data_IF_198806881550
#
_entry.id   IF_198806881550
#
_cell.length_a   1.000
_cell.length_b   1.000
_cell.length_c   1.000
_cell.angle_alpha   90.00
_cell.angle_beta   90.00
_cell.angle_gamma   90.00
#
_symmetry.space_group_name_H-M   'P 1'
#
loop_
_entity.id
_entity.type
_entity.pdbx_description
1 polymer ?
#
# COMPACT_ATOMS: atom_id res chain seq x y z
N UNK A 1 0.10 -9.54 13.28
CA UNK A 1 0.83 -9.24 12.05
C UNK A 1 0.36 -7.83 11.35
N UNK A 2 1.20 -7.33 10.30
CA UNK A 2 1.07 -6.08 9.90
C UNK A 2 -0.16 -5.55 9.95
N UNK A 3 -1.67 -6.46 9.49
CA UNK A 3 -2.38 -5.83 9.42
C UNK A 3 -2.94 -5.73 11.08
N UNK A 4 -2.64 -6.40 12.14
CA UNK A 4 -3.37 -6.07 13.42
C UNK A 4 -2.66 -4.61 14.03
N UNK A 5 -1.57 -4.58 13.50
CA UNK A 5 -0.80 -3.36 14.16
C UNK A 5 -1.86 -1.81 13.47
N UNK A 6 -1.95 -1.97 11.83
CA UNK A 6 -2.86 -0.99 11.16
C UNK A 6 -4.24 -1.14 11.37
N UNK A 7 -4.72 -1.91 12.02
CA UNK A 7 -6.45 -2.13 12.88
C UNK A 7 -6.02 -0.78 14.45
N UNK A 8 -5.19 -1.80 14.81
CA UNK A 8 -5.11 -1.02 16.41
C UNK A 8 -4.63 0.94 15.98
N UNK A 9 -4.27 1.12 15.05
CA UNK A 9 -3.99 2.39 14.59
C UNK A 9 -5.30 2.81 14.68
N UNK A 10 -5.87 2.46 13.45
CA UNK A 10 -7.55 3.00 12.73
C UNK A 10 -8.27 3.03 13.77
N UNK A 11 -8.20 1.92 14.98
CA UNK A 11 -9.34 2.00 16.13
C UNK A 11 -9.12 3.31 17.19
N UNK A 12 -7.99 4.04 17.50
CA UNK A 12 -7.51 5.54 18.17
C UNK A 12 -7.62 6.37 17.90
N UNK A 13 -7.84 6.82 16.10
CA UNK A 13 -7.62 7.43 15.09
C UNK A 13 -9.31 8.42 15.61
N UNK A 14 -8.50 9.50 14.77
CA UNK A 14 -10.19 10.56 15.35
C UNK A 14 -10.16 11.36 14.01
N UNK A 15 -10.11 11.17 13.08
CA UNK A 15 -10.27 11.28 11.94
C UNK A 15 -10.83 10.47 11.25
N UNK A 16 -11.77 11.53 9.79
CA UNK A 16 -12.50 11.06 9.18
C UNK A 16 -12.31 10.25 7.72
N UNK A 17 -10.61 10.50 7.71
CA UNK A 17 -9.94 10.13 6.52
C UNK A 17 -8.71 9.56 7.03
N UNK A 18 -8.58 7.99 6.74
CA UNK A 18 -7.12 7.51 7.76
C UNK A 18 -6.34 7.41 6.46
N UNK A 19 -4.85 7.53 6.79
CA UNK A 19 -3.38 7.68 6.13
C UNK A 19 -2.76 6.68 6.77
N UNK A 20 -2.50 5.32 5.92
CA UNK A 20 -1.76 4.49 6.66
C UNK A 20 0.06 5.07 6.02
N UNK A 21 0.28 4.87 6.67
CA UNK A 21 2.05 5.51 6.26
C UNK A 21 3.23 4.38 6.73
N UNK A 22 4.31 3.65 6.05
CA UNK A 22 4.82 2.59 6.61
C UNK A 22 6.30 3.66 7.04
N UNK A 23 6.95 3.07 8.15
CA UNK A 23 7.58 3.45 9.30
C UNK A 23 8.56 3.99 7.86
N UNK A 24 9.19 3.54 7.05
CA UNK A 24 10.14 3.68 6.07
C UNK A 24 9.70 4.64 4.99
N UNK A 25 8.40 5.42 5.09
CA UNK A 25 7.89 5.71 3.93
C UNK A 25 7.89 7.59 4.42
N UNK A 26 8.35 8.39 3.64
CA UNK A 26 8.05 9.86 3.89
C UNK A 26 6.49 10.50 2.81
N UNK A 27 5.72 11.49 3.52
CA UNK A 27 4.68 12.10 2.49
C UNK A 27 5.11 13.20 1.95
N UNK A 28 5.05 13.60 0.35
CA UNK A 28 5.21 15.04 0.31
C UNK A 28 4.75 15.78 0.90
N UNK A 29 5.68 17.26 1.18
CA UNK A 29 5.07 18.40 1.81
C UNK A 29 3.71 18.77 2.01
N UNK A 30 3.05 18.76 0.52
CA UNK A 30 1.86 18.83 -0.11
C UNK A 30 0.75 18.05 0.05
N UNK A 31 1.16 16.85 0.76
CA UNK A 31 0.03 15.97 0.89
C UNK A 31 -1.38 15.74 1.49
N UNK A 32 -1.48 16.43 2.30
CA UNK A 32 -2.30 16.92 3.14
C UNK A 32 -3.14 17.72 2.72
N UNK A 33 -2.77 19.35 1.57
CA UNK A 33 -3.56 19.50 0.52
C UNK A 33 -4.23 18.87 -0.05
N UNK A 34 -3.27 18.25 -1.09
CA UNK A 34 -3.65 17.29 -1.93
C UNK A 34 -5.39 16.25 -1.77
N UNK A 35 -4.91 15.49 -0.23
CA UNK A 35 -5.99 14.66 0.01
C UNK A 35 -7.45 15.39 0.42
N UNK A 36 -7.02 16.46 1.37
CA UNK A 36 -8.23 16.97 1.41
C UNK A 36 -9.04 18.12 -0.01
N UNK A 37 -8.40 18.31 -0.72
CA UNK A 37 -8.96 18.24 -1.79
C UNK A 37 -9.46 17.46 -2.81
N UNK A 38 -9.13 16.50 -2.79
CA UNK A 38 -9.30 15.23 -3.56
C UNK A 38 -10.50 14.73 -2.30
N UNK A 39 -10.79 14.23 -1.27
CA UNK A 39 -11.34 13.69 -0.71
C UNK A 39 -12.87 15.21 0.01
N UNK A 40 -12.59 16.04 -0.82
CA UNK A 40 -13.81 16.94 -0.81
C UNK A 40 -14.98 16.13 -1.94
N UNK A 41 -14.70 15.57 -3.14
CA UNK A 41 -15.92 14.87 -3.62
C UNK A 41 -16.09 13.71 -2.40
N UNK A 42 -17.21 13.68 -2.07
CA UNK A 42 -17.65 12.25 -1.12
C UNK A 42 -17.53 10.82 -2.07
N UNK A 43 -17.95 10.99 -3.44
CA UNK A 43 -17.36 10.07 -4.41
C UNK A 43 -16.10 9.33 -4.24
N UNK A 44 -15.01 9.68 -4.21
CA UNK A 44 -13.83 9.08 -3.72
C UNK A 44 -13.50 8.41 -1.76
N UNK A 45 -13.57 6.88 -2.15
CA UNK A 45 -13.88 6.37 -0.92
C UNK A 45 -11.99 5.95 -0.37
N UNK A 46 -11.57 5.77 -1.27
CA UNK A 46 -9.70 5.47 -1.14
C UNK A 46 -9.08 6.02 -2.35
N UNK A 47 -7.98 6.22 -2.00
CA UNK A 47 -6.56 6.49 -2.89
C UNK A 47 -5.29 6.07 -2.15
N UNK A 48 -4.61 6.03 -3.31
CA UNK A 48 -3.31 5.50 -3.01
C UNK A 48 -2.56 7.03 -3.68
N UNK A 49 -1.14 6.83 -3.36
CA UNK A 49 0.38 7.87 -4.03
C UNK A 49 0.65 7.15 -4.67
N UNK A 50 1.28 7.73 -5.55
CA UNK A 50 2.55 6.84 -6.36
C UNK A 50 3.78 6.85 -5.20
N UNK A 51 4.34 5.50 -5.93
CA UNK A 51 5.57 5.20 -4.93
C UNK A 51 6.77 5.55 -5.84
N UNK A 52 8.00 6.19 -5.48
CA UNK A 52 9.18 6.60 -5.73
C UNK A 52 10.08 6.04 -4.03
N UNK A 53 11.46 5.59 -4.53
CA UNK A 53 12.15 5.29 -3.96
C UNK A 53 13.28 6.18 -3.87
N UNK A 54 13.80 6.23 -2.72
CA UNK A 54 15.36 7.08 -2.12
C UNK A 54 16.55 6.67 -2.89
N UNK A 55 16.65 5.75 -3.91
CA UNK A 55 17.59 5.37 -4.99
C UNK A 55 17.70 6.22 -6.28
N UNK A 56 18.50 6.45 -6.71
CA UNK A 56 18.62 6.95 -8.02
C UNK A 56 18.71 5.36 -9.06
N UNK A 57 18.80 4.42 -9.00
CA UNK A 57 18.80 3.54 -9.91
C UNK A 57 17.11 3.45 -10.80
N UNK A 58 17.63 3.60 -11.89
CA UNK A 58 16.70 3.49 -12.99
C UNK A 58 15.82 2.20 -13.02
N UNK A 59 16.25 1.08 -11.98
CA UNK A 59 14.82 -0.36 -12.15
C UNK A 59 14.59 0.45 -11.19
N UNK A 60 14.72 0.35 -10.13
CA UNK A 60 13.69 0.72 -8.81
C UNK A 60 12.63 1.80 -9.67
N UNK A 61 13.71 3.07 -10.08
CA UNK A 61 12.34 4.15 -10.79
C UNK A 61 11.82 2.97 -11.88
N UNK A 62 11.88 2.46 -12.60
CA UNK A 62 11.48 1.80 -13.44
C UNK A 62 9.78 0.65 -12.61
N UNK A 63 10.21 0.44 -12.00
CA UNK A 63 9.27 -0.50 -11.10
C UNK A 63 8.38 -0.11 -10.74
N UNK A 64 8.77 1.35 -10.00
CA UNK A 64 7.68 2.57 -8.86
C UNK A 64 7.09 2.83 -9.84
N UNK A 65 7.27 3.05 -11.40
CA UNK A 65 6.65 3.70 -12.54
C UNK A 65 5.30 2.83 -12.76
N UNK A 66 5.76 1.57 -12.68
CA UNK A 66 4.89 0.38 -13.44
C UNK A 66 3.84 0.26 -12.34
N UNK A 67 3.76 0.68 -10.74
CA UNK A 67 2.91 0.79 -10.17
C UNK A 67 2.09 1.87 -9.63
N UNK A 68 2.58 2.84 -10.51
CA UNK A 68 1.52 3.91 -10.39
C UNK A 68 -0.27 3.65 -10.70
N UNK A 69 -0.15 2.72 -11.51
CA UNK A 69 -1.62 2.39 -11.81
C UNK A 69 -2.47 2.03 -11.00
N UNK A 70 -3.25 1.95 -10.70
CA UNK A 70 -4.41 1.19 -9.95
C UNK A 70 -4.74 -0.04 -10.67
N UNK A 71 -4.16 -1.62 -9.98
CA UNK A 71 -4.49 -3.08 -10.22
C UNK A 71 -4.46 -3.30 -9.46
N UNK A 72 -5.13 -5.12 -9.81
CA UNK A 72 -4.66 -6.01 -8.20
C UNK A 72 -3.09 -6.53 -8.19
N UNK A 73 -1.66 -5.96 -9.47
CA UNK A 73 -1.28 -6.24 -9.69
C UNK A 73 0.05 -5.33 -9.38
N UNK A 74 -0.55 -4.36 -9.14
CA UNK A 74 0.31 -2.54 -8.61
C UNK A 74 -0.08 -2.12 -7.61
N UNK A 75 -1.03 -2.23 -6.50
CA UNK A 75 -1.30 -1.92 -5.68
C UNK A 75 -1.16 -2.16 -4.05
N UNK A 76 0.16 -2.00 -3.39
CA UNK A 76 0.14 -2.34 -2.03
C UNK A 76 0.48 -1.11 -0.94
N UNK A 77 0.68 -1.48 0.04
CA UNK A 77 0.75 -0.72 1.27
C UNK A 77 1.71 -0.06 1.40
N UNK A 78 2.79 -0.10 0.63
CA UNK A 78 3.82 0.83 0.65
C UNK A 78 3.64 2.41 -0.16
N UNK A 79 2.85 1.89 -0.90
CA UNK A 79 2.23 3.22 -1.44
C UNK A 79 1.41 4.47 -1.16
N UNK A 80 1.49 4.06 0.78
CA UNK A 80 0.38 4.74 1.44
C UNK A 80 -1.36 4.87 0.58
N UNK A 81 -1.76 3.87 1.61
CA UNK A 81 -3.25 3.86 1.54
C UNK A 81 -4.16 4.75 2.25
N UNK A 82 -5.16 5.54 1.56
CA UNK A 82 -5.75 6.53 1.76
C UNK A 82 -7.38 5.99 2.02
N UNK A 83 -8.08 5.97 3.07
CA UNK A 83 -9.43 5.96 2.75
C UNK A 83 -10.15 6.60 4.13
N UNK A 84 -11.82 6.56 3.55
CA UNK A 84 -12.27 6.94 4.43
C UNK A 84 -13.20 6.24 5.87
N UNK A 85 -12.78 6.67 6.62
CA UNK A 85 -13.36 5.81 7.99
C UNK A 85 -14.70 4.60 8.01
N UNK A 86 -15.31 5.75 7.42
CA UNK A 86 -17.24 4.73 7.37
C UNK A 86 -16.93 3.80 6.23
N UNK A 87 -15.86 3.79 5.06
CA UNK A 87 -15.63 3.16 4.13
C UNK A 87 -14.94 1.67 4.20
N UNK A 88 -13.47 2.04 5.01
CA UNK A 88 -12.35 1.21 5.82
C UNK A 88 -13.59 0.18 6.71
N UNK A 89 -14.53 0.73 7.36
CA UNK A 89 -15.30 -0.26 8.38
C UNK A 89 -16.09 -0.89 8.01
N UNK A 90 -17.02 -0.43 7.06
CA UNK A 90 -17.98 -1.05 5.65
C UNK A 90 -16.97 -2.43 5.14
N UNK A 91 -15.90 -2.22 5.08
CA UNK A 91 -14.72 -3.27 4.64
C UNK A 91 -14.32 -4.27 5.26
N UNK A 92 -14.70 -3.81 6.57
CA UNK A 92 -14.19 -4.76 7.69
C UNK A 92 -12.47 -4.50 8.02
N UNK A 93 -12.11 -3.47 7.73
CA UNK A 93 -10.66 -3.42 8.56
C UNK A 93 -9.73 -3.90 7.61
N UNK A 94 -8.56 -4.34 8.10
CA UNK A 94 -7.32 -4.98 7.48
C UNK A 94 -7.80 -6.50 8.34
N UNK A 95 -7.63 -7.45 7.01
CA UNK A 95 -7.59 -9.05 7.62
C UNK A 95 -6.14 -9.10 8.53
N UNK A 96 -6.19 -9.83 9.54
CA UNK A 96 -5.52 -9.89 10.96
C UNK A 96 -4.18 -11.58 9.66
N UNK A 97 -3.37 -10.59 8.79
CA UNK A 97 -2.55 -11.28 8.48
C UNK A 97 -1.42 -10.67 8.50
N UNK A 98 -0.08 -11.55 8.21
CA UNK A 98 0.99 -11.21 8.65
C UNK A 98 1.81 -10.31 7.24
N UNK A 99 1.15 -10.54 6.28
CA UNK A 99 1.56 -10.24 5.02
C UNK A 99 0.02 -10.01 3.95
N UNK A 100 0.02 -9.53 2.55
CA UNK A 100 -1.00 -9.22 1.93
C UNK A 100 -2.23 -8.35 2.23
N UNK A 101 -1.96 -7.70 3.71
CA UNK A 101 -3.73 -7.49 3.99
C UNK A 101 -3.85 -5.94 3.44
N UNK A 102 -3.02 -5.60 3.11
CA UNK A 102 -3.55 -4.24 1.97
C UNK A 102 -3.75 -4.85 0.84
N UNK A 103 -3.06 -5.72 0.03
CA UNK A 103 -3.61 -6.21 -1.28
C UNK A 103 -5.14 -6.57 -0.81
N UNK A 104 -5.30 -7.34 0.02
CA UNK A 104 -7.04 -7.84 0.09
C UNK A 104 -7.68 -6.73 0.35
N UNK A 105 -7.62 -5.76 1.11
CA UNK A 105 -7.69 -4.62 1.61
C UNK A 105 -8.47 -3.85 0.26
N UNK A 106 -7.55 -3.78 -0.86
CA UNK A 106 -7.64 -3.06 -1.99
C UNK A 106 -8.76 -3.77 -3.09
N UNK A 107 -8.51 -5.30 -2.69
CA UNK A 107 -9.81 -5.97 -3.27
C UNK A 107 -10.90 -5.98 -3.16
N UNK A 108 -11.16 -5.67 -1.75
CA UNK A 108 -12.33 -5.69 -1.20
C UNK A 108 -13.07 -4.56 -1.93
N UNK A 109 -11.91 -3.10 -1.83
CA UNK A 109 -12.06 -2.37 -2.05
C UNK A 109 -12.84 -1.58 -3.61
N UNK A 110 -12.11 -2.38 -4.37
CA UNK A 110 -12.04 -2.78 -5.91
C UNK A 110 -13.35 -3.14 -6.48
N UNK A 111 -14.12 -4.42 -5.52
CA UNK A 111 -15.46 -4.66 -5.62
C UNK A 111 -16.61 -3.68 -5.16
N UNK A 112 -16.22 -2.55 -4.55
CA UNK A 112 -17.67 -1.91 -4.52
C UNK A 112 -17.49 -0.17 -5.23
N UNK A 113 -15.85 0.37 -5.61
CA UNK A 113 -15.47 1.68 -5.74
C UNK A 113 -13.93 1.86 -6.72
N UNK A 114 -13.81 2.22 -7.12
CA UNK A 114 -12.64 3.04 -7.89
C UNK A 114 -11.38 3.15 -7.03
N UNK A 115 -10.16 2.65 -7.07
CA UNK A 115 -9.12 3.02 -6.17
C UNK A 115 -9.01 4.32 -7.12
N UNK A 116 -8.59 5.48 -6.40
CA UNK A 116 -8.06 6.21 -6.96
C UNK A 116 -6.48 6.79 -6.67
N UNK A 117 -5.61 7.27 -7.81
CA UNK A 117 -4.28 7.75 -7.42
C UNK A 117 -3.99 9.30 -7.28
N UNK A 118 -3.58 9.42 -5.96
CA UNK A 118 -2.92 10.99 -6.00
C UNK A 118 -1.98 11.25 -6.40
N UNK A 119 -2.14 12.36 -7.23
CA UNK A 119 -0.99 12.69 -8.41
C UNK A 119 -0.21 13.45 -7.45
N UNK A 120 0.56 12.48 -6.43
CA UNK A 120 1.76 13.31 -5.86
C UNK A 120 2.65 11.76 -5.48
N UNK A 121 3.89 11.49 -4.68
CA UNK A 121 4.89 10.62 -4.75
C UNK A 121 5.46 10.31 -3.15
N UNK A 122 4.55 9.20 -2.88
CA UNK A 122 5.50 8.79 -1.33
C UNK A 122 7.02 8.18 -1.88
N UNK A 123 7.96 8.22 -0.52
CA UNK A 123 9.56 8.00 -1.06
C UNK A 123 10.13 7.16 0.11
N UNK A 124 9.54 5.94 -0.56
CA UNK A 124 10.07 4.79 0.53
C UNK A 124 11.41 4.54 0.17
N UNK A 125 11.88 4.32 1.57
CA UNK A 125 13.54 3.28 1.92
C UNK A 125 13.74 2.33 0.60
N UNK A 126 14.93 2.15 -0.13
CA UNK A 126 15.60 1.21 -0.73
C UNK A 126 16.63 0.75 -0.07
N UNK A 127 16.48 0.63 1.46
CA UNK A 127 17.82 0.22 1.92
C UNK A 127 17.60 -1.50 2.33
N UNK A 128 16.76 -2.02 1.92
CA UNK A 128 16.50 -3.82 1.80
C UNK A 128 16.91 -3.70 0.08
N UNK A 129 17.00 -3.08 -0.62
CA UNK A 129 17.06 -3.57 -2.41
C UNK A 129 18.72 -3.16 -2.16
N UNK A 130 18.81 -2.15 -1.09
CA UNK A 130 20.41 -2.01 -1.58
C UNK A 130 21.39 -3.21 -0.91
N UNK A 131 20.84 -3.96 0.53
CA UNK A 131 20.99 -5.24 1.26
C UNK A 131 21.11 -6.37 0.09
N UNK A 132 20.10 -6.60 -0.41
CA UNK A 132 20.04 -8.06 -0.89
C UNK A 132 20.41 -8.03 -2.22
N UNK A 133 20.61 -6.90 -3.02
CA UNK A 133 20.67 -6.83 -4.47
C UNK A 133 18.77 -6.59 -5.21
N UNK A 134 18.94 -5.27 -5.71
CA UNK A 134 18.11 -4.63 -6.95
C UNK A 134 17.53 -5.99 -7.15
N UNK A 135 17.59 -6.57 -8.03
CA UNK A 135 17.05 -7.84 -8.85
C UNK A 135 16.59 -8.70 -8.30
N UNK A 136 17.59 -8.76 -7.35
CA UNK A 136 17.53 -10.34 -6.50
C UNK A 136 15.89 -9.85 -5.18
N UNK A 137 15.79 -9.47 -4.58
CA UNK A 137 15.09 -8.58 -4.39
C UNK A 137 13.35 -8.04 -4.74
N UNK A 138 13.20 -7.47 -6.21
CA UNK A 138 12.32 -7.17 -7.15
C UNK A 138 11.97 -8.59 -7.14
N UNK A 139 12.55 -10.05 -7.73
CA UNK A 139 12.37 -11.09 -7.99
C UNK A 139 11.60 -12.00 -6.64
N UNK A 140 12.63 -11.56 -5.78
CA UNK A 140 11.55 -12.60 -4.77
C UNK A 140 10.79 -11.64 -4.12
N UNK A 141 10.49 -10.44 -4.01
CA UNK A 141 9.02 -9.64 -4.07
C UNK A 141 7.69 -10.22 -4.85
N UNK A 142 8.44 -10.95 -5.80
CA UNK A 142 7.65 -11.12 -7.15
C UNK A 142 7.16 -12.36 -7.15
N UNK A 143 8.00 -13.13 -6.37
CA UNK A 143 7.80 -14.42 -6.41
C UNK A 143 6.68 -14.69 -4.90
N UNK A 144 6.57 -14.28 -4.29
CA UNK A 144 6.04 -13.72 -3.17
C UNK A 144 4.67 -13.93 -3.22
N UNK A 145 4.54 -12.94 -4.23
CA UNK A 145 2.96 -12.08 -5.06
C UNK A 145 2.44 -13.21 -5.84
N UNK A 146 3.54 -14.11 -6.75
CA UNK A 146 3.05 -15.09 -7.56
C UNK A 146 2.13 -16.54 -6.64
N UNK A 147 3.11 -16.45 -5.54
CA UNK A 147 2.51 -17.31 -4.42
C UNK A 147 1.07 -17.43 -3.61
N UNK A 148 1.02 -15.70 -3.46
CA UNK A 148 -0.68 -15.38 -3.10
C UNK A 148 -1.23 -15.23 -3.86
N UNK A 149 -0.96 -15.04 -5.47
CA UNK A 149 -1.94 -15.39 -6.36
C UNK A 149 -2.15 -16.34 -6.65
N UNK A 150 -2.19 -17.48 -6.73
CA UNK A 150 -1.87 -18.90 -6.53
C UNK A 150 -2.43 -19.85 -5.08
N UNK A 151 -2.70 -18.86 -4.20
CA UNK A 151 -4.03 -19.10 -3.13
C UNK A 151 -3.41 -19.65 -2.44
N UNK A 152 -2.06 -19.40 -2.16
CA UNK A 152 -0.94 -19.69 -1.21
C UNK A 152 -1.16 -19.18 0.06
N UNK A 153 -1.40 -19.43 1.45
CA UNK A 153 -2.29 -18.82 2.66
C UNK A 153 -1.06 -17.76 3.18
N UNK A 154 -1.02 -16.08 3.29
CA UNK A 154 -0.17 -15.54 3.64
C UNK A 154 0.57 -16.06 4.62
N UNK A 155 0.07 -16.73 5.62
CA UNK A 155 1.01 -17.34 6.60
C UNK A 155 2.35 -18.30 6.53
N UNK A 156 1.61 -18.99 5.36
CA UNK A 156 2.48 -19.82 4.71
C UNK A 156 4.00 -18.72 3.93
N UNK A 157 3.46 -18.03 3.40
CA UNK A 157 4.57 -17.12 2.82
C UNK A 157 5.19 -16.43 3.75
N UNK A 158 4.47 -15.61 4.90
CA UNK A 158 5.51 -15.34 6.12
C UNK A 158 6.27 -15.92 6.45
N UNK A 159 6.03 -17.00 6.51
CA UNK A 159 7.25 -18.35 6.97
C UNK A 159 8.24 -18.47 6.38
N UNK A 160 7.83 -18.50 4.93
CA UNK A 160 9.36 -18.33 4.00
C UNK A 160 10.27 -17.11 4.20
N UNK A 161 9.27 -15.93 4.34
CA UNK A 161 9.74 -14.24 4.33
C UNK A 161 10.86 -14.10 5.26
N UNK A 162 11.11 -14.89 6.71
CA UNK A 162 11.97 -14.60 7.33
C UNK A 162 13.49 -14.98 7.08
#
# INVERSE_FOLDING_TARGET
GRGHQLNAGAAVATGDVFVFLHADTRLPANAFALLRAMFADPQVHIAKFRLSFDDPNWMLALAARLMWFDSLLTSYGDQCMVIRRDFFTALGGFPDWPLFEDVELFRRARARTRVHVVPAQVVTSARRFRANGIIRQLLHDFWLWLQYLGGVSPYDIARQYR
#
